data_IF_094404232457
#
_entry.id   IF_094404232457
#
_cell.length_a   1.000
_cell.length_b   1.000
_cell.length_c   1.000
_cell.angle_alpha   90.00
_cell.angle_beta   90.00
_cell.angle_gamma   90.00
#
_symmetry.space_group_name_H-M   'P 1'
#
loop_
_entity.id
_entity.type
_entity.pdbx_description
1 polymer ?
#
# COMPACT_ATOMS: atom_id res chain seq x y z
N UNK A 1 -2.91 -15.39 0.11
CA UNK A 1 -2.39 -14.49 0.73
C UNK A 1 -1.20 -14.00 0.56
N UNK A 2 -1.01 -13.14 -0.28
CA UNK A 2 0.14 -12.20 -1.73
C UNK A 2 0.86 -11.13 -0.19
N UNK A 3 1.81 -11.57 0.54
CA UNK A 3 2.13 -9.93 1.26
C UNK A 3 3.73 -9.95 0.59
N UNK A 4 4.55 -9.32 1.93
CA UNK A 4 5.80 -8.10 1.16
C UNK A 4 5.23 -7.65 0.10
N UNK A 5 4.57 -6.53 -0.36
CA UNK A 5 4.29 -5.76 -1.55
C UNK A 5 4.58 -4.57 -1.55
N UNK A 6 5.58 -3.99 -2.24
CA UNK A 6 5.92 -3.00 -2.25
C UNK A 6 5.94 -1.94 -3.51
N UNK A 7 5.50 -2.45 -4.34
CA UNK A 7 5.71 -2.13 -5.67
C UNK A 7 4.57 -2.01 -6.84
N UNK A 8 4.05 -1.00 -7.48
CA UNK A 8 2.71 -1.29 -8.48
C UNK A 8 2.70 -2.79 -9.19
N UNK A 9 3.96 -2.80 -9.62
CA UNK A 9 4.45 -4.20 -10.49
C UNK A 9 4.08 -5.12 -9.82
N UNK A 10 4.08 -5.25 -8.73
CA UNK A 10 3.58 -6.67 -7.45
C UNK A 10 2.08 -7.12 -7.88
N UNK A 11 1.44 -5.50 -7.19
CA UNK A 11 -0.03 -5.73 -7.43
C UNK A 11 -1.07 -5.87 -8.77
N UNK A 12 -0.52 -5.51 -9.91
CA UNK A 12 -0.93 -5.50 -10.69
C UNK A 12 -0.77 -7.50 -11.27
N UNK A 13 0.62 -7.66 -10.91
CA UNK A 13 0.79 -8.90 -11.30
C UNK A 13 -0.12 -10.08 -10.14
N UNK A 14 -0.32 -9.48 -9.65
CA UNK A 14 -1.50 -10.44 -8.35
C UNK A 14 -2.85 -10.55 -8.56
N UNK A 15 -3.22 -9.25 -9.09
CA UNK A 15 -4.83 -9.18 -9.86
C UNK A 15 -4.70 -9.59 -10.65
N UNK A 16 -3.39 -9.88 -11.75
CA UNK A 16 -3.88 -10.58 -13.22
C UNK A 16 -3.70 -12.11 -12.88
N UNK A 17 -2.91 -12.65 -11.63
CA UNK A 17 -2.97 -13.65 -11.18
C UNK A 17 -3.96 -14.54 -10.52
N UNK A 18 -5.43 -13.29 -10.27
CA UNK A 18 -6.44 -13.89 -9.32
C UNK A 18 -6.18 -14.65 -7.57
N UNK A 19 -5.25 -13.71 -7.38
CA UNK A 19 -5.11 -14.52 -6.09
C UNK A 19 -6.42 -13.31 -5.25
N UNK A 20 -6.66 -14.24 -4.09
CA UNK A 20 -7.76 -13.77 -3.36
C UNK A 20 -7.82 -12.65 -2.60
N UNK A 21 -6.27 -12.16 -1.89
CA UNK A 21 -5.96 -11.38 -1.22
C UNK A 21 -4.35 -10.62 -0.98
N UNK A 22 -4.28 -9.73 -1.11
CA UNK A 22 -2.83 -9.08 -1.06
C UNK A 22 -2.92 -8.48 0.51
N UNK A 23 -1.30 -8.09 0.86
CA UNK A 23 -1.29 -7.07 1.67
C UNK A 23 0.17 -6.09 1.72
N UNK A 24 -0.43 -5.26 0.92
CA UNK A 24 0.12 -4.12 0.80
C UNK A 24 0.88 -3.57 2.39
N UNK A 25 2.70 -3.15 2.41
CA UNK A 25 2.91 -2.95 3.59
C UNK A 25 2.85 -1.53 3.37
N UNK A 26 2.38 -0.58 4.66
CA UNK A 26 2.54 1.12 4.64
C UNK A 26 3.67 1.51 5.25
N UNK A 27 4.02 1.19 6.75
CA UNK A 27 4.73 1.72 7.49
C UNK A 27 6.26 1.08 7.26
N UNK A 28 6.37 -0.06 6.17
CA UNK A 28 7.80 -0.36 5.86
C UNK A 28 8.28 0.73 4.37
N UNK A 29 7.45 0.90 3.73
CA UNK A 29 7.63 2.16 2.99
C UNK A 29 8.26 3.12 3.51
N UNK A 30 7.12 3.39 4.22
CA UNK A 30 7.77 5.17 5.29
C UNK A 30 9.06 5.07 5.70
N UNK A 31 8.95 3.71 6.31
CA UNK A 31 10.38 3.51 6.92
C UNK A 31 11.46 3.92 6.05
N UNK A 32 12.01 3.04 4.56
CA UNK A 32 12.42 3.17 3.63
C UNK A 32 12.51 4.98 3.50
N UNK A 33 11.58 5.70 2.66
CA UNK A 33 11.50 7.07 2.68
C UNK A 33 12.39 7.68 3.91
N UNK A 34 12.12 7.47 4.73
CA UNK A 34 12.64 8.14 6.04
C UNK A 34 14.22 7.51 6.14
N UNK A 35 14.35 6.80 5.61
CA UNK A 35 16.29 6.27 5.44
C UNK A 35 16.36 6.84 4.33
N UNK A 36 15.96 6.77 3.15
CA UNK A 36 16.80 7.01 1.95
C UNK A 36 16.28 8.64 1.21
N UNK A 37 16.09 9.06 2.13
CA UNK A 37 15.23 10.83 1.38
C UNK A 37 15.49 11.53 2.59
N UNK A 38 15.31 13.13 2.27
CA UNK A 38 15.53 14.51 3.01
C UNK A 38 13.97 14.54 3.73
N UNK A 39 13.41 14.26 3.40
CA UNK A 39 12.02 14.29 4.23
C UNK A 39 11.77 13.00 5.10
N UNK A 40 11.59 13.51 6.44
CA UNK A 40 11.88 12.60 7.69
C UNK A 40 10.52 12.56 8.14
N UNK A 41 9.60 13.54 7.74
CA UNK A 41 8.30 13.64 8.54
C UNK A 41 7.30 13.75 7.24
N UNK A 42 5.96 12.78 7.74
CA UNK A 42 4.99 13.10 6.39
C UNK A 42 3.55 13.03 7.21
N UNK A 43 2.67 13.98 7.03
CA UNK A 43 1.37 14.28 7.38
C UNK A 43 0.83 12.39 6.46
N UNK A 44 -0.52 12.16 7.57
CA UNK A 44 -1.09 10.86 7.02
C UNK A 44 -1.46 10.91 5.32
N UNK A 45 -1.87 11.66 4.95
CA UNK A 45 -2.16 11.77 3.48
C UNK A 45 -1.12 11.87 2.25
N UNK A 46 0.65 12.08 2.90
CA UNK A 46 1.55 12.21 2.04
C UNK A 46 2.84 11.23 2.69
N UNK A 47 1.73 10.03 3.60
CA UNK A 47 2.57 9.06 4.40
C UNK A 47 2.72 8.25 2.86
N UNK A 48 4.15 7.71 1.66
CA UNK A 48 4.33 7.01 0.62
C UNK A 48 3.76 5.61 0.38
N UNK A 49 3.32 5.03 1.60
CA UNK A 49 2.58 3.58 1.72
C UNK A 49 1.17 3.55 1.64
N UNK A 50 0.90 4.98 2.10
CA UNK A 50 -0.56 5.31 2.54
C UNK A 50 -0.83 5.63 0.55
N UNK A 51 0.11 6.51 0.00
CA UNK A 51 -0.40 6.70 -1.01
C UNK A 51 -0.20 5.43 -1.89
N UNK A 52 0.70 4.74 -1.90
CA UNK A 52 0.91 3.14 -2.50
C UNK A 52 -0.24 2.61 -2.19
N UNK A 53 -0.81 2.28 -1.42
CA UNK A 53 -1.80 1.23 -1.17
C UNK A 53 -3.67 2.12 -1.37
N UNK A 54 -3.51 3.31 -1.88
CA UNK A 54 -4.88 4.30 -2.15
C UNK A 54 -4.62 4.13 -4.04
N UNK A 55 -3.20 4.34 -4.29
CA UNK A 55 -3.41 3.59 -6.15
C UNK A 55 -3.22 2.29 -6.35
N UNK A 56 -2.60 1.28 -5.45
CA UNK A 56 -3.36 -0.38 -5.98
C UNK A 56 -4.98 -0.13 -5.47
N UNK A 57 -5.36 0.57 -4.59
CA UNK A 57 -7.22 -0.07 -3.93
C UNK A 57 -8.05 0.78 -5.57
N UNK A 58 -7.49 1.82 -5.93
CA UNK A 58 -8.10 2.25 -7.14
C UNK A 58 -7.84 1.96 -8.14
N UNK A 59 -6.69 1.44 -8.52
CA UNK A 59 -6.60 0.60 -9.51
C UNK A 59 -7.19 -0.31 -9.87
N UNK A 60 -7.27 -1.53 -8.80
CA UNK A 60 -7.97 -2.46 -8.31
C UNK A 60 -9.83 -2.36 -8.87
N UNK A 61 -10.19 -1.43 -8.38
CA UNK A 61 -11.61 -0.77 -8.37
C UNK A 61 -12.23 -0.39 -9.39
N UNK A 62 -10.87 0.01 -9.82
CA UNK A 62 -10.95 0.73 -12.03
C UNK A 62 -11.23 -0.10 -12.77
N UNK A 63 -10.50 -1.43 -12.60
CA UNK A 63 -10.53 -2.65 -13.51
C UNK A 63 -11.32 -3.40 -13.38
N UNK A 64 -12.22 -3.76 -12.08
CA UNK A 64 -13.16 -4.71 -11.40
C UNK A 64 -12.25 -5.89 -11.24
N UNK A 65 -11.04 -5.80 -10.48
CA UNK A 65 -10.16 -7.08 -9.70
C UNK A 65 -10.79 -7.73 -8.27
N UNK A 66 -11.29 -8.81 -8.16
CA UNK A 66 -11.53 -9.45 -6.89
C UNK A 66 -10.95 -9.35 -5.99
N UNK A 67 -9.93 -9.25 -5.82
CA UNK A 67 -8.69 -9.22 -5.03
C UNK A 67 -8.74 -8.61 -3.89
N UNK A 68 -8.65 -9.43 -2.54
CA UNK A 68 -8.67 -8.71 -1.47
C UNK A 68 -7.42 -7.68 -1.12
N UNK A 69 -7.94 -6.27 -1.08
CA UNK A 69 -6.92 -5.35 -0.48
C UNK A 69 -6.46 -5.39 0.89
N UNK A 70 -5.36 -5.52 1.46
CA UNK A 70 -5.49 -5.79 2.88
C UNK A 70 -4.38 -4.56 3.90
N UNK A 71 -4.48 -3.26 3.83
CA UNK A 71 -3.12 -2.82 3.95
C UNK A 71 -2.62 -3.36 4.78
N UNK A 72 -1.65 -3.42 5.38
CA UNK A 72 -0.78 -4.32 6.48
C UNK A 72 0.82 -2.61 6.80
N UNK A 73 1.59 -3.68 8.01
CA UNK A 73 2.32 -3.15 8.67
C UNK A 73 2.45 -1.20 9.22
N UNK A 74 1.36 -0.87 9.39
CA UNK A 74 1.38 0.25 9.79
C UNK A 74 2.45 0.71 10.88
N UNK A 75 2.88 2.26 11.09
CA UNK A 75 3.71 2.50 12.15
C UNK A 75 2.74 3.47 13.40
N UNK A 76 1.73 4.11 12.09
CA UNK A 76 0.97 5.00 13.29
C UNK A 76 -0.73 5.16 12.90
N UNK A 77 -1.53 5.59 13.86
CA UNK A 77 -3.11 5.24 13.39
C UNK A 77 -3.44 6.24 12.39
N UNK A 78 -2.56 7.74 12.41
CA UNK A 78 -2.80 8.16 11.03
C UNK A 78 -3.24 7.67 9.55
N UNK A 79 -1.85 6.64 9.32
CA UNK A 79 -2.07 5.60 7.82
C UNK A 79 -2.95 4.68 7.94
N UNK A 80 -3.56 4.27 9.23
CA UNK A 80 -4.95 3.33 9.27
C UNK A 80 -5.93 4.03 8.94
N UNK A 81 -6.24 5.66 9.95
CA UNK A 81 -7.43 6.33 9.57
C UNK A 81 -7.44 6.95 7.88
N UNK A 82 -6.30 6.94 7.61
CA UNK A 82 -6.13 7.77 5.51
C UNK A 82 -6.54 6.50 5.37
N UNK A 83 -6.66 5.29 5.25
CA UNK A 83 -7.32 4.47 4.56
C UNK A 83 -8.49 4.00 4.78
N UNK A 84 -9.16 4.84 5.27
CA UNK A 84 -10.74 4.34 5.63
C UNK A 84 -11.71 4.67 5.16
#
# INVERSE_FOLDING_TARGET
NLTLLFSFAQARACAEAGVFLISPFVGRILDWYKANTDKKEYAPAEDPGVVSVSEIYEYYKQHGYETVVMGASFRNVGEILELA
#
